data_IF_994822195365
#
_entry.id   IF_994822195365
#
_cell.length_a   1.000
_cell.length_b   1.000
_cell.length_c   1.000
_cell.angle_alpha   90.00
_cell.angle_beta   90.00
_cell.angle_gamma   90.00
#
_symmetry.space_group_name_H-M   'P 1'
#
loop_
_entity.id
_entity.type
_entity.pdbx_description
1 polymer ?
#
# COMPACT_ATOMS: atom_id res chain seq x y z
N UNK A 1 5.32 -34.41 -38.04
CA UNK A 1 5.05 -33.01 -38.22
C UNK A 1 5.10 -32.15 -37.10
N UNK A 2 6.81 -31.75 -37.02
CA UNK A 2 7.57 -30.54 -36.34
C UNK A 2 6.85 -28.92 -36.45
N UNK A 3 6.00 -28.71 -35.52
CA UNK A 3 5.62 -26.93 -35.84
C UNK A 3 6.43 -26.08 -35.42
N UNK A 4 7.34 -25.28 -35.87
CA UNK A 4 8.30 -24.40 -34.92
C UNK A 4 7.78 -22.85 -35.49
N UNK A 5 7.51 -21.98 -34.42
CA UNK A 5 6.89 -20.69 -34.67
C UNK A 5 8.52 -19.66 -35.22
N UNK A 6 7.65 -19.17 -36.22
CA UNK A 6 8.60 -18.63 -36.90
C UNK A 6 8.75 -17.06 -35.92
N UNK A 7 9.13 -16.36 -35.33
CA UNK A 7 9.40 -15.46 -34.64
C UNK A 7 10.01 -13.74 -35.91
N UNK A 8 8.57 -13.02 -36.51
CA UNK A 8 8.74 -12.04 -37.36
C UNK A 8 8.82 -10.85 -36.49
N UNK A 9 10.38 -10.51 -36.62
CA UNK A 9 11.35 -9.29 -36.05
C UNK A 9 9.97 -8.14 -36.49
N UNK A 10 9.42 -7.42 -35.67
CA UNK A 10 8.85 -6.17 -36.22
C UNK A 10 9.68 -4.75 -36.03
N UNK A 11 10.18 -4.00 -36.69
CA UNK A 11 10.53 -2.46 -36.61
C UNK A 11 9.92 -1.56 -37.23
N UNK A 12 9.56 -0.58 -35.81
CA UNK A 12 8.38 0.32 -35.80
C UNK A 12 9.67 1.44 -35.71
N UNK A 13 9.97 2.61 -36.60
CA UNK A 13 10.20 4.07 -37.00
C UNK A 13 8.96 4.56 -35.96
N UNK A 14 9.95 5.58 -34.97
CA UNK A 14 8.92 6.59 -34.19
C UNK A 14 9.87 8.00 -34.08
N UNK A 15 8.92 8.63 -34.66
CA UNK A 15 9.44 10.20 -34.35
C UNK A 15 8.76 10.79 -33.63
N UNK A 16 9.30 12.03 -32.44
CA UNK A 16 8.87 12.67 -31.58
C UNK A 16 9.10 14.04 -32.06
N UNK A 17 8.50 15.32 -32.56
CA UNK A 17 9.02 16.94 -32.29
C UNK A 17 9.07 17.21 -31.49
N UNK A 18 9.86 17.81 -30.69
CA UNK A 18 9.95 18.94 -29.51
C UNK A 18 10.44 20.20 -30.08
N UNK A 19 9.58 21.13 -30.36
CA UNK A 19 9.97 23.08 -31.28
C UNK A 19 10.39 22.62 -32.47
N UNK A 20 11.46 23.20 -33.06
CA UNK A 20 12.00 23.23 -34.26
C UNK A 20 13.19 21.76 -35.01
N UNK A 21 12.99 20.78 -33.54
CA UNK A 21 14.15 19.75 -33.41
C UNK A 21 13.13 18.24 -33.93
N UNK A 22 13.69 17.29 -34.43
CA UNK A 22 13.29 15.94 -34.79
C UNK A 22 14.22 15.09 -34.44
N UNK A 23 13.93 14.56 -33.23
CA UNK A 23 14.90 13.15 -33.00
C UNK A 23 14.33 11.85 -33.63
N UNK A 24 15.15 11.08 -34.27
CA UNK A 24 14.89 9.99 -34.73
C UNK A 24 15.32 8.69 -34.09
N UNK A 25 14.68 7.74 -33.53
CA UNK A 25 15.29 6.38 -32.68
C UNK A 25 14.35 5.47 -33.63
N UNK A 26 15.20 4.17 -34.02
CA UNK A 26 14.50 3.04 -33.80
C UNK A 26 14.88 2.02 -32.90
N UNK A 27 13.79 1.40 -32.45
CA UNK A 27 13.57 0.42 -31.59
C UNK A 27 12.80 -0.95 -31.92
N UNK A 28 14.21 -1.83 -31.71
CA UNK A 28 14.37 -3.33 -32.51
C UNK A 28 14.18 -3.69 -30.82
N UNK A 29 12.83 -4.65 -31.46
CA UNK A 29 12.45 -6.02 -30.09
C UNK A 29 12.64 -6.87 -30.32
N UNK A 30 13.98 -7.28 -29.38
CA UNK A 30 14.37 -9.14 -29.81
C UNK A 30 14.22 -10.08 -28.99
N UNK A 31 13.54 -9.95 -27.71
CA UNK A 31 12.79 -11.05 -27.47
C UNK A 31 11.39 -10.55 -26.14
N UNK A 32 10.91 -11.28 -25.90
CA UNK A 32 9.91 -10.74 -24.55
C UNK A 32 10.58 -9.74 -23.87
N UNK A 33 11.81 -10.25 -23.52
CA UNK A 33 12.71 -9.24 -22.35
C UNK A 33 13.49 -7.92 -22.61
N UNK A 34 13.88 -8.14 -23.52
CA UNK A 34 14.76 -6.82 -24.34
C UNK A 34 14.34 -6.40 -25.62
N UNK A 35 14.97 -5.05 -25.22
CA UNK A 35 14.88 -3.57 -25.99
C UNK A 35 15.99 -2.91 -26.57
N UNK A 36 16.49 -2.65 -28.16
CA UNK A 36 17.40 -2.00 -28.40
C UNK A 36 17.41 -0.76 -28.51
N UNK A 37 17.65 0.39 -28.40
CA UNK A 37 17.38 1.45 -28.94
C UNK A 37 18.70 2.46 -29.95
N UNK A 38 18.65 2.34 -31.07
CA UNK A 38 19.11 3.15 -31.60
C UNK A 38 18.74 4.72 -31.62
N UNK A 39 20.13 5.58 -31.65
CA UNK A 39 19.82 7.13 -32.05
C UNK A 39 20.47 6.83 -33.85
N UNK A 40 19.63 7.67 -34.60
CA UNK A 40 20.10 7.62 -35.68
C UNK A 40 20.91 8.84 -35.93
N UNK A 41 20.92 9.62 -35.33
CA UNK A 41 21.84 10.90 -35.21
C UNK A 41 23.41 10.95 -35.13
N UNK A 42 23.72 9.71 -34.41
CA UNK A 42 25.03 9.37 -33.87
C UNK A 42 25.45 7.75 -33.97
N UNK A 43 26.18 8.04 -35.49
CA UNK A 43 26.92 6.65 -35.93
C UNK A 43 28.08 5.82 -34.68
N UNK A 44 28.13 6.35 -33.81
CA UNK A 44 29.43 5.99 -33.10
C UNK A 44 28.72 5.58 -31.35
N UNK A 45 27.40 5.71 -31.04
CA UNK A 45 27.00 5.37 -29.78
C UNK A 45 26.79 3.67 -29.52
N UNK A 46 27.74 3.07 -28.74
CA UNK A 46 28.19 1.46 -28.72
C UNK A 46 26.46 1.03 -27.52
N UNK A 47 25.91 0.21 -28.32
CA UNK A 47 24.94 -0.88 -27.65
C UNK A 47 25.17 -1.17 -26.04
N UNK A 48 24.90 -0.91 -25.10
CA UNK A 48 24.99 -1.32 -24.08
C UNK A 48 23.91 -2.47 -23.50
N UNK A 49 24.44 -3.86 -23.11
CA UNK A 49 23.59 -4.76 -22.38
C UNK A 49 23.11 -4.61 -20.68
N UNK A 50 21.35 -4.55 -21.36
CA UNK A 50 20.54 -4.61 -19.81
C UNK A 50 21.01 -6.37 -19.24
N UNK A 51 21.56 -6.07 -17.85
CA UNK A 51 21.84 -7.09 -17.04
C UNK A 51 20.23 -7.35 -16.72
N UNK A 52 19.84 -8.65 -16.25
CA UNK A 52 18.90 -8.85 -15.64
C UNK A 52 18.06 -8.12 -14.13
N UNK A 53 17.28 -7.55 -14.40
CA UNK A 53 16.36 -6.51 -13.44
C UNK A 53 15.21 -7.53 -13.09
N UNK A 54 15.33 -8.24 -12.20
CA UNK A 54 13.94 -9.44 -11.60
C UNK A 54 13.44 -8.50 -10.46
N UNK A 55 13.58 -7.02 -9.99
CA UNK A 55 12.50 -5.94 -9.23
C UNK A 55 11.73 -5.03 -9.57
N UNK A 56 11.12 -4.47 -9.62
CA UNK A 56 10.16 -3.34 -9.68
C UNK A 56 10.93 -2.09 -9.00
N UNK A 57 12.21 -2.24 -8.11
CA UNK A 57 13.18 -1.08 -7.58
C UNK A 57 14.16 -0.83 -8.61
N UNK A 58 14.38 -1.55 -9.46
CA UNK A 58 15.75 -1.27 -10.11
C UNK A 58 15.65 -0.13 -11.00
N UNK A 59 13.69 -0.08 -11.87
CA UNK A 59 13.90 0.89 -12.87
C UNK A 59 13.88 2.12 -12.56
N UNK A 60 13.89 2.86 -11.15
CA UNK A 60 14.27 4.20 -10.90
C UNK A 60 15.56 4.65 -10.30
N UNK A 61 16.70 3.41 -10.66
CA UNK A 61 18.00 3.59 -10.46
C UNK A 61 18.55 4.67 -11.75
N UNK A 62 18.19 4.06 -13.04
CA UNK A 62 18.71 4.68 -14.38
C UNK A 62 17.70 5.89 -14.63
N UNK A 63 16.72 6.37 -14.43
CA UNK A 63 16.43 7.52 -14.69
C UNK A 63 16.99 9.00 -13.49
N UNK A 64 18.04 8.73 -12.85
CA UNK A 64 18.71 9.87 -12.59
C UNK A 64 19.60 10.52 -13.07
N UNK A 65 19.80 9.91 -14.19
CA UNK A 65 21.02 10.96 -14.95
C UNK A 65 20.79 11.94 -15.76
N UNK A 66 19.60 12.22 -16.08
CA UNK A 66 18.80 13.61 -17.08
C UNK A 66 18.28 14.21 -16.34
N UNK A 67 17.48 14.30 -15.22
CA UNK A 67 17.61 15.21 -14.55
C UNK A 67 15.69 15.40 -15.27
N UNK A 68 14.54 14.48 -15.04
CA UNK A 68 13.26 14.70 -15.76
C UNK A 68 12.40 13.55 -14.81
N UNK A 69 11.57 13.92 -14.41
CA UNK A 69 10.89 13.02 -13.49
C UNK A 69 9.79 12.74 -14.33
N UNK A 70 9.58 11.43 -14.59
CA UNK A 70 8.23 10.88 -15.26
C UNK A 70 7.78 9.73 -14.30
N UNK A 71 6.46 9.83 -14.33
CA UNK A 71 4.95 9.32 -13.03
C UNK A 71 4.88 7.83 -14.38
N UNK A 72 4.67 6.80 -14.15
CA UNK A 72 4.41 6.06 -14.42
C UNK A 72 2.05 6.48 -15.17
N UNK A 73 2.20 6.50 -16.49
CA UNK A 73 0.64 6.20 -17.14
C UNK A 73 -0.16 5.24 -17.48
N UNK A 74 -1.20 4.95 -16.43
CA UNK A 74 -2.35 4.13 -17.35
C UNK A 74 -3.12 4.82 -18.19
N UNK A 75 -3.48 4.61 -19.47
CA UNK A 75 -4.49 5.48 -20.21
C UNK A 75 -6.02 5.52 -19.57
N UNK A 76 -6.49 6.67 -19.95
CA UNK A 76 -7.91 7.06 -20.74
C UNK A 76 -8.69 8.40 -20.77
N UNK A 77 -7.85 9.52 -21.18
CA UNK A 77 -8.99 10.27 -21.78
C UNK A 77 -9.08 11.72 -21.31
N UNK A 78 -8.06 12.46 -21.67
CA UNK A 78 -8.51 14.20 -21.74
C UNK A 78 -7.09 14.39 -20.53
N UNK A 79 -6.45 15.78 -21.76
CA UNK A 79 -5.36 16.46 -20.80
C UNK A 79 -6.19 17.84 -20.95
N UNK A 80 -5.74 18.83 -19.75
CA UNK A 80 -5.60 20.44 -20.51
C UNK A 80 -4.38 20.85 -19.55
N UNK A 81 -3.83 21.42 -20.44
CA UNK A 81 -1.99 21.74 -20.58
C UNK A 81 -2.49 23.29 -19.33
N UNK A 82 -1.96 23.02 -18.26
CA UNK A 82 -1.57 24.20 -17.98
C UNK A 82 0.40 24.19 -17.48
N UNK A 83 0.87 24.81 -18.05
CA UNK A 83 2.09 25.25 -17.96
C UNK A 83 2.70 26.51 -17.02
N UNK A 84 2.82 26.10 -16.26
CA UNK A 84 3.48 27.27 -15.02
C UNK A 84 4.81 27.30 -15.45
N UNK A 85 5.39 28.55 -16.02
CA UNK A 85 6.77 29.01 -16.14
C UNK A 85 7.21 29.86 -15.14
N UNK A 86 7.77 29.68 -14.22
CA UNK A 86 8.19 30.36 -13.16
C UNK A 86 9.39 31.06 -13.95
N UNK A 87 9.43 32.39 -14.31
CA UNK A 87 10.84 33.07 -14.71
C UNK A 87 9.54 34.04 -15.88
N UNK A 88 9.38 35.12 -15.46
CA UNK A 88 8.86 36.32 -15.72
C UNK A 88 7.79 37.39 -14.78
N UNK A 89 8.29 38.31 -14.15
CA UNK A 89 7.47 39.15 -13.36
C UNK A 89 6.69 40.20 -14.19
N UNK A 90 5.55 40.37 -14.28
CA UNK A 90 4.87 41.10 -15.28
C UNK A 90 3.57 40.93 -14.34
N UNK A 91 3.41 42.39 -13.82
CA UNK A 91 1.83 42.58 -12.88
C UNK A 91 0.66 43.31 -14.27
N UNK A 92 -0.15 42.18 -14.16
CA UNK A 92 -1.72 42.37 -14.88
C UNK A 92 -2.56 43.63 -14.63
N UNK A 93 -2.27 45.07 -14.62
CA UNK A 93 -3.41 45.75 -14.48
C UNK A 93 -4.45 45.69 -15.21
N UNK A 94 -6.19 45.61 -14.89
CA UNK A 94 -7.09 45.74 -15.77
C UNK A 94 -7.39 47.22 -15.63
N UNK A 95 -7.81 47.91 -16.83
CA UNK A 95 -7.41 49.02 -17.43
C UNK A 95 -9.34 48.88 -16.92
N UNK A 96 -9.83 50.21 -16.45
CA UNK A 96 -10.93 50.27 -16.32
C UNK A 96 -11.60 50.84 -18.13
N UNK A 97 -12.16 50.43 -18.54
CA UNK A 97 -12.84 51.64 -19.67
C UNK A 97 -14.31 51.78 -18.89
N UNK A 98 -14.53 53.20 -19.00
CA UNK A 98 -15.62 53.93 -18.74
C UNK A 98 -15.90 54.58 -19.95
N UNK A 99 -17.60 54.44 -20.37
CA UNK A 99 -18.11 54.35 -21.60
C UNK A 99 -19.76 55.26 -21.13
N UNK A 100 -20.03 56.30 -21.10
CA UNK A 100 -21.46 57.09 -20.00
C UNK A 100 -22.23 56.66 -20.86
N UNK A 101 -23.51 56.98 -20.67
CA UNK A 101 -24.38 57.67 -20.53
C UNK A 101 -26.12 57.58 -20.11
N UNK A 102 -26.37 58.34 -19.08
CA UNK A 102 -27.32 58.93 -18.09
C UNK A 102 -28.66 58.02 -17.89
N UNK A 103 -29.09 58.07 -17.22
CA UNK A 103 -30.39 58.07 -16.09
C UNK A 103 -31.27 57.18 -16.37
N UNK A 104 -30.94 56.26 -15.07
CA UNK A 104 -32.94 56.35 -14.29
C UNK A 104 -32.45 55.50 -13.04
N UNK A 105 -33.24 55.97 -11.83
CA UNK A 105 -32.66 55.93 -10.66
C UNK A 105 -33.30 54.64 -10.05
N UNK A 106 -32.78 53.82 -9.24
CA UNK A 106 -32.22 52.96 -7.82
C UNK A 106 -31.62 51.87 -8.07
N UNK A 107 -30.37 52.17 -6.91
CA UNK A 107 -30.23 50.50 -6.10
C UNK A 107 -29.29 49.58 -6.67
N UNK A 108 -27.98 50.34 -6.29
CA UNK A 108 -26.35 49.26 -6.11
C UNK A 108 -25.87 49.00 -5.07
N UNK A 109 -26.70 48.28 -4.31
CA UNK A 109 -26.02 48.12 -2.94
C UNK A 109 -25.02 46.56 -3.50
N UNK A 110 -24.02 46.63 -2.92
CA UNK A 110 -22.91 44.89 -3.48
C UNK A 110 -23.43 44.27 -2.94
N UNK A 111 -23.66 43.17 -3.58
CA UNK A 111 -24.50 41.79 -2.48
C UNK A 111 -22.49 41.22 -1.51
N UNK A 112 -21.94 41.81 -2.42
CA UNK A 112 -20.84 41.59 -1.01
C UNK A 112 -21.60 42.52 0.57
N UNK A 113 -21.68 43.70 0.28
CA UNK A 113 -21.75 44.13 1.42
C UNK A 113 -23.41 44.02 2.56
N UNK A 114 -23.93 43.60 1.68
CA UNK A 114 -25.56 42.65 2.89
C UNK A 114 -24.84 41.71 3.47
N UNK A 115 -23.95 40.95 2.62
CA UNK A 115 -23.69 39.34 3.16
C UNK A 115 -22.65 39.81 4.58
N UNK A 116 -21.69 40.40 4.31
CA UNK A 116 -21.00 40.89 5.44
C UNK A 116 -21.14 41.22 6.30
N UNK A 117 -22.14 42.58 5.94
CA UNK A 117 -23.27 42.82 7.31
C UNK A 117 -23.85 41.84 8.38
N UNK A 118 -25.02 41.07 7.37
CA UNK A 118 -25.66 40.21 7.99
C UNK A 118 -24.65 39.56 8.52
N UNK A 119 -23.56 38.76 8.05
CA UNK A 119 -22.63 37.48 9.44
C UNK A 119 -21.76 38.77 10.02
N UNK A 120 -22.09 39.63 9.94
CA UNK A 120 -20.96 40.44 11.36
C UNK A 120 -22.11 41.09 12.36
N UNK A 121 -23.42 40.67 12.14
CA UNK A 121 -24.69 40.94 12.98
C UNK A 121 -24.54 39.55 13.62
N UNK A 122 -24.30 38.62 13.09
CA UNK A 122 -24.93 36.99 13.32
C UNK A 122 -23.78 36.95 14.71
N UNK A 123 -21.96 36.78 14.29
CA UNK A 123 -21.03 36.42 14.82
C UNK A 123 -20.66 36.86 16.42
N UNK A 124 -21.35 38.22 15.68
CA UNK A 124 -20.69 39.70 17.30
C UNK A 124 -21.80 39.30 18.31
N UNK A 125 -23.04 38.78 18.30
CA UNK A 125 -23.99 38.75 19.59
C UNK A 125 -24.92 40.33 19.47
N UNK A 126 -25.92 40.23 19.62
CA UNK A 126 -26.74 42.08 19.75
C UNK A 126 -26.21 42.14 20.95
N UNK A 127 -26.24 43.71 21.36
CA UNK A 127 -25.53 43.97 22.33
C UNK A 127 -26.29 43.39 23.72
N UNK A 128 -25.93 43.30 24.93
CA UNK A 128 -26.77 43.14 25.72
C UNK A 128 -27.43 44.23 26.14
N UNK A 129 -28.55 43.70 26.81
CA UNK A 129 -29.53 44.38 26.73
C UNK A 129 -29.70 44.90 28.51
N UNK A 130 -30.10 46.64 28.39
CA UNK A 130 -29.46 47.67 29.44
C UNK A 130 -30.36 46.87 30.43
N UNK A 131 -29.81 46.75 31.53
CA UNK A 131 -31.09 46.40 32.64
C UNK A 131 -31.59 47.45 32.93
N UNK A 132 -32.84 47.81 32.46
CA UNK A 132 -33.66 49.48 32.55
C UNK A 132 -34.74 48.83 31.61
N UNK A 133 -35.87 47.87 32.79
CA UNK A 133 -37.24 48.01 32.94
C UNK A 133 -38.51 48.39 32.09
N UNK A 134 -38.16 48.34 30.75
CA UNK A 134 -39.04 48.85 29.53
C UNK A 134 -39.68 47.22 28.97
N UNK A 135 -41.10 47.51 28.26
CA UNK A 135 -41.90 46.38 27.96
C UNK A 135 -40.98 45.89 26.77
N UNK A 136 -40.64 44.43 27.09
CA UNK A 136 -39.78 43.26 26.04
C UNK A 136 -39.64 43.84 24.40
N UNK A 137 -38.54 44.35 23.90
CA UNK A 137 -38.14 44.11 22.60
C UNK A 137 -38.21 42.84 22.05
N UNK A 138 -39.11 42.12 22.35
CA UNK A 138 -39.56 40.39 21.82
C UNK A 138 -39.95 40.26 20.22
N UNK A 139 -40.71 41.92 20.04
CA UNK A 139 -41.40 41.80 18.41
C UNK A 139 -40.31 42.63 17.55
N UNK A 140 -39.69 43.55 18.14
CA UNK A 140 -38.59 44.06 17.13
C UNK A 140 -37.58 42.84 16.65
N UNK A 141 -37.28 42.01 17.77
CA UNK A 141 -35.75 41.32 17.35
C UNK A 141 -36.47 40.20 16.43
N UNK A 142 -37.92 39.51 17.16
CA UNK A 142 -38.55 38.47 16.26
C UNK A 142 -38.65 38.96 14.58
N UNK A 143 -39.38 40.36 14.14
CA UNK A 143 -39.08 40.68 13.17
C UNK A 143 -37.64 40.56 12.46
N UNK A 144 -36.76 41.48 13.17
CA UNK A 144 -35.05 41.18 12.40
C UNK A 144 -35.05 39.92 12.49
N UNK A 145 -35.25 38.94 13.26
CA UNK A 145 -34.93 37.40 12.37
C UNK A 145 -35.55 36.65 11.50
N UNK A 146 -36.89 37.21 11.11
CA UNK A 146 -37.98 37.18 10.04
C UNK A 146 -36.76 37.50 9.01
N UNK A 147 -36.59 38.83 8.76
CA UNK A 147 -35.99 39.48 7.89
C UNK A 147 -34.71 38.77 6.95
N UNK A 148 -34.00 38.56 8.49
CA UNK A 148 -32.78 37.79 8.02
C UNK A 148 -32.95 36.32 7.21
N UNK A 149 -33.82 35.76 7.88
CA UNK A 149 -34.29 34.09 6.87
C UNK A 149 -34.83 34.79 5.57
N UNK A 150 -35.65 35.55 5.77
CA UNK A 150 -36.11 35.59 4.46
C UNK A 150 -35.28 36.24 3.45
N UNK A 151 -34.05 37.26 3.55
CA UNK A 151 -32.77 37.33 2.75
C UNK A 151 -32.08 36.04 2.31
N UNK A 152 -31.99 35.19 3.49
CA UNK A 152 -31.12 33.96 3.24
C UNK A 152 -32.02 33.12 2.30
N UNK A 153 -33.03 32.89 2.50
CA UNK A 153 -34.11 32.08 2.03
C UNK A 153 -34.06 32.70 0.43
N UNK A 154 -34.28 33.78 0.03
CA UNK A 154 -33.88 34.55 -1.25
C UNK A 154 -32.30 34.12 -1.79
N UNK A 155 -31.56 34.64 -0.94
CA UNK A 155 -30.11 33.92 -1.75
C UNK A 155 -30.14 32.39 -1.83
N UNK A 156 -30.67 31.54 -0.92
CA UNK A 156 -30.32 30.35 -1.36
C UNK A 156 -31.28 30.11 -2.54
N UNK A 157 -32.70 30.30 -2.72
CA UNK A 157 -33.35 29.85 -3.90
C UNK A 157 -32.56 30.69 -5.18
N UNK A 158 -31.62 31.70 -5.13
CA UNK A 158 -31.48 32.33 -6.18
C UNK A 158 -30.20 31.64 -6.73
N UNK A 159 -29.12 31.02 -5.39
CA UNK A 159 -28.09 30.41 -5.32
C UNK A 159 -28.75 29.08 -6.47
N UNK A 160 -29.78 28.18 -6.20
CA UNK A 160 -29.89 26.89 -6.26
C UNK A 160 -30.70 27.09 -8.00
N UNK A 161 -31.01 27.82 -8.14
CA UNK A 161 -31.60 28.29 -9.76
C UNK A 161 -30.54 28.77 -10.62
N UNK A 162 -29.35 29.67 -10.10
CA UNK A 162 -28.41 30.03 -10.89
C UNK A 162 -27.33 29.10 -10.82
N UNK A 163 -26.86 28.61 -10.13
CA UNK A 163 -25.87 26.79 -10.10
C UNK A 163 -26.30 25.76 -10.46
N UNK A 164 -26.32 25.50 -11.70
CA UNK A 164 -26.07 24.01 -11.79
C UNK A 164 -24.65 23.12 -11.14
N UNK A 165 -25.28 22.80 -9.99
CA UNK A 165 -24.27 22.33 -9.33
C UNK A 165 -23.95 20.49 -9.80
N UNK A 166 -22.37 20.24 -10.65
CA UNK A 166 -22.70 19.49 -11.16
C UNK A 166 -21.82 18.49 -10.12
N UNK A 167 -21.57 17.10 -10.84
CA UNK A 167 -20.92 16.57 -9.66
C UNK A 167 -19.59 15.99 -9.65
N UNK A 168 -18.36 17.16 -10.29
CA UNK A 168 -17.03 17.49 -10.22
C UNK A 168 -17.18 18.01 -8.81
N UNK A 169 -18.13 18.35 -8.59
CA UNK A 169 -18.14 20.00 -7.35
C UNK A 169 -18.16 19.31 -6.20
N UNK A 170 -18.85 17.72 -6.22
CA UNK A 170 -19.14 16.80 -4.79
C UNK A 170 -17.91 16.15 -4.84
N UNK A 171 -17.32 15.63 -5.80
CA UNK A 171 -15.81 15.56 -6.04
C UNK A 171 -14.81 16.37 -5.33
N UNK A 172 -15.13 17.33 -5.70
CA UNK A 172 -13.83 18.41 -4.97
C UNK A 172 -14.23 18.47 -3.77
N UNK A 173 -15.68 18.56 -3.07
CA UNK A 173 -15.74 19.16 -1.67
C UNK A 173 -15.40 17.48 -1.00
N UNK A 174 -15.94 16.57 -1.47
CA UNK A 174 -14.68 15.29 -1.17
C UNK A 174 -13.21 15.34 -0.69
N UNK A 175 -12.96 16.02 -1.87
CA UNK A 175 -11.11 15.54 -2.07
C UNK A 175 -10.58 16.50 -1.16
N UNK A 176 -11.37 17.88 -0.52
CA UNK A 176 -11.13 18.81 0.43
C UNK A 176 -11.80 18.10 1.41
N UNK A 177 -11.94 17.48 2.03
CA UNK A 177 -13.27 16.67 3.03
C UNK A 177 -14.06 17.52 3.95
N UNK A 178 -14.87 18.49 3.08
CA UNK A 178 -15.74 19.37 3.68
C UNK A 178 -16.86 18.91 3.80
N UNK A 179 -16.76 18.54 4.97
CA UNK A 179 -18.60 17.34 5.56
C UNK A 179 -19.95 18.46 4.95
N UNK A 180 -20.09 19.68 5.67
CA UNK A 180 -21.03 20.68 5.47
C UNK A 180 -21.43 20.70 3.27
N UNK A 181 -19.98 20.98 3.09
CA UNK A 181 -20.37 21.04 1.76
C UNK A 181 -21.17 19.86 0.75
N UNK A 182 -20.23 18.25 1.55
CA UNK A 182 -20.65 17.37 0.88
C UNK A 182 -22.02 17.06 1.01
N UNK A 183 -22.97 17.46 2.30
CA UNK A 183 -24.19 16.82 2.41
C UNK A 183 -24.90 18.32 1.84
N UNK A 184 -24.22 19.66 1.63
CA UNK A 184 -25.16 20.41 1.06
C UNK A 184 -25.32 20.22 -0.79
N UNK A 185 -24.68 19.40 -1.49
CA UNK A 185 -23.98 18.39 -2.14
C UNK A 185 -24.56 17.67 -2.62
N UNK A 186 -25.05 16.83 -1.94
CA UNK A 186 -25.89 15.34 -2.21
C UNK A 186 -27.04 15.61 -2.51
N UNK A 187 -27.80 16.84 -1.61
CA UNK A 187 -28.93 17.00 -1.42
C UNK A 187 -29.40 17.48 -3.07
N UNK A 188 -28.52 18.07 -3.52
CA UNK A 188 -28.65 18.81 -4.99
C UNK A 188 -28.31 17.94 -6.34
N UNK A 189 -27.24 17.36 -6.28
CA UNK A 189 -26.83 16.91 -7.40
C UNK A 189 -27.57 15.66 -7.54
N UNK A 190 -27.83 15.35 -8.66
CA UNK A 190 -28.51 13.38 -9.11
C UNK A 190 -26.86 13.39 -9.90
N UNK A 191 -26.79 12.53 -9.31
CA UNK A 191 -25.91 11.96 -9.23
C UNK A 191 -25.82 10.01 -9.79
N UNK A 192 -25.30 9.70 -10.58
CA UNK A 192 -25.49 8.43 -11.38
C UNK A 192 -24.56 7.38 -10.30
N UNK A 193 -24.93 6.53 -10.37
CA UNK A 193 -24.11 5.14 -9.95
C UNK A 193 -22.55 5.14 -9.67
N UNK A 194 -22.22 6.01 -11.17
CA UNK A 194 -20.61 5.56 -11.74
C UNK A 194 -20.28 6.81 -10.88
N UNK A 195 -20.47 8.03 -10.92
CA UNK A 195 -20.15 9.19 -9.76
C UNK A 195 -20.15 8.68 -8.52
N UNK A 196 -21.30 7.80 -8.01
CA UNK A 196 -21.29 7.18 -6.44
C UNK A 196 -20.50 6.60 -5.99
N UNK A 197 -20.03 5.83 -7.04
CA UNK A 197 -18.62 5.11 -7.17
C UNK A 197 -17.24 5.74 -6.68
N UNK A 198 -17.49 6.35 -7.37
CA UNK A 198 -16.03 7.72 -7.54
C UNK A 198 -15.87 8.23 -5.89
N UNK A 199 -17.40 9.52 -5.55
CA UNK A 199 -17.19 9.60 -4.56
C UNK A 199 -16.79 8.99 -3.49
N UNK A 200 -17.80 7.95 -3.16
CA UNK A 200 -17.10 6.91 -2.09
C UNK A 200 -16.19 6.27 -2.18
N UNK A 201 -15.36 5.74 -3.21
CA UNK A 201 -14.04 5.96 -3.53
C UNK A 201 -12.90 6.48 -2.96
N UNK A 202 -13.19 7.70 -3.33
CA UNK A 202 -12.21 8.78 -2.77
C UNK A 202 -12.81 9.06 -1.70
N UNK A 203 -13.81 9.56 -0.80
CA UNK A 203 -13.90 9.40 0.56
C UNK A 203 -13.40 8.45 1.28
N UNK A 204 -13.07 7.42 1.04
CA UNK A 204 -12.33 6.20 1.89
C UNK A 204 -11.08 6.14 1.58
N UNK A 205 -10.75 6.88 0.22
CA UNK A 205 -9.56 6.66 0.15
C UNK A 205 -8.60 7.75 0.97
N UNK A 206 -9.56 9.24 1.59
CA UNK A 206 -9.53 10.08 2.19
C UNK A 206 -9.28 9.83 3.87
N UNK A 207 -10.08 8.83 4.02
CA UNK A 207 -9.92 8.37 5.72
C UNK A 207 -10.91 9.18 6.02
N UNK A 208 -12.43 10.24 5.41
CA UNK A 208 -13.17 10.92 5.89
C UNK A 208 -14.28 10.12 6.52
N UNK A 209 -14.46 9.56 7.68
CA UNK A 209 -15.66 9.39 8.39
C UNK A 209 -17.05 9.68 8.04
N UNK A 210 -16.86 10.75 8.36
CA UNK A 210 -17.82 12.04 8.41
C UNK A 210 -18.65 11.91 6.88
N UNK A 211 -17.71 12.05 5.89
CA UNK A 211 -18.58 12.14 4.18
C UNK A 211 -18.25 10.42 4.18
N UNK A 212 -18.19 8.98 4.66
CA UNK A 212 -18.59 8.29 4.15
C UNK A 212 -19.68 7.63 4.42
N UNK A 213 -20.14 8.11 5.97
CA UNK A 213 -21.36 7.91 6.62
C UNK A 213 -22.34 9.65 5.96
N UNK A 214 -21.83 10.15 5.72
CA UNK A 214 -22.92 11.37 4.96
C UNK A 214 -23.72 10.75 3.64
N UNK A 215 -22.66 10.25 2.71
CA UNK A 215 -22.97 9.11 1.41
C UNK A 215 -23.93 8.17 1.91
N UNK A 216 -23.08 7.44 2.60
CA UNK A 216 -23.92 6.30 3.05
C UNK A 216 -25.55 6.45 3.70
N UNK A 217 -25.99 7.79 4.49
CA UNK A 217 -27.31 8.04 4.50
C UNK A 217 -27.88 8.63 3.47
N UNK A 218 -27.79 8.82 2.47
CA UNK A 218 -28.41 9.72 1.65
C UNK A 218 -28.65 9.16 0.64
N UNK A 219 -28.50 7.65 0.11
CA UNK A 219 -28.63 7.03 -0.78
C UNK A 219 -29.38 5.55 -0.71
N UNK A 220 -29.67 5.36 -1.79
CA UNK A 220 -30.48 3.64 -2.20
C UNK A 220 -29.08 2.76 -2.86
N UNK A 221 -27.58 3.53 -2.33
CA UNK A 221 -26.56 2.94 -3.07
C UNK A 221 -25.81 1.65 -2.43
N UNK A 222 -25.55 0.58 -2.98
CA UNK A 222 -25.48 -0.43 -2.46
C UNK A 222 -23.74 -0.33 -2.86
N UNK A 223 -22.84 0.02 -1.68
CA UNK A 223 -21.28 -0.14 -1.58
C UNK A 223 -20.69 -1.61 -2.95
N UNK A 224 -20.31 -1.37 -3.50
CA UNK A 224 -19.45 -2.36 -4.25
C UNK A 224 -18.01 -3.14 -3.30
N UNK A 225 -18.23 -4.46 -3.48
CA UNK A 225 -16.83 -4.90 -2.89
C UNK A 225 -15.15 -4.26 -3.15
N UNK A 226 -15.29 -3.66 -4.44
CA UNK A 226 -13.58 -2.51 -4.25
C UNK A 226 -13.86 -1.99 -3.48
N UNK A 227 -15.14 -0.90 -2.70
CA UNK A 227 -15.05 -0.27 -1.56
C UNK A 227 -14.76 -0.66 -0.08
N UNK A 228 -14.96 -1.97 -0.13
CA UNK A 228 -14.97 -2.95 1.40
C UNK A 228 -13.89 -3.04 1.43
N UNK A 229 -12.59 -4.00 0.32
CA UNK A 229 -11.48 -3.44 0.14
C UNK A 229 -10.49 -2.64 -0.06
N UNK A 230 -11.29 -1.43 -0.18
CA UNK A 230 -10.34 -0.20 -0.24
C UNK A 230 -10.24 0.28 0.83
N UNK A 231 -11.67 0.08 2.27
CA UNK A 231 -11.68 0.37 3.09
C UNK A 231 -10.71 -0.54 4.61
N UNK A 232 -10.79 -1.61 3.95
CA UNK A 232 -9.55 -2.43 4.53
C UNK A 232 -7.89 -2.01 4.16
N UNK A 233 -7.85 -1.94 3.00
CA UNK A 233 -6.71 -0.99 2.30
C UNK A 233 -6.16 0.14 2.71
N UNK A 234 -6.89 0.98 4.04
CA UNK A 234 -6.45 1.95 4.49
C UNK A 234 -6.69 1.70 6.19
N UNK A 235 -7.10 0.57 6.56
CA UNK A 235 -6.57 0.30 7.46
C UNK A 235 -8.29 0.91 9.09
N UNK A 236 -9.16 1.76 8.23
CA UNK A 236 -9.65 2.44 9.24
C UNK A 236 -11.48 1.82 9.26
N UNK A 237 -11.12 1.40 10.64
CA UNK A 237 -12.16 0.10 10.87
C UNK A 237 -12.94 0.75 11.19
N UNK A 238 -14.00 1.90 10.85
CA UNK A 238 -15.15 2.71 11.17
C UNK A 238 -15.67 2.87 10.38
N UNK A 239 -14.60 2.99 8.87
CA UNK A 239 -14.99 3.12 7.61
C UNK A 239 -15.80 1.72 6.80
N UNK A 240 -14.89 0.77 7.57
CA UNK A 240 -14.77 -0.53 7.05
C UNK A 240 -16.37 -0.70 7.35
N UNK A 241 -16.38 -0.84 8.75
CA UNK A 241 -17.68 -1.05 9.20
C UNK A 241 -19.29 -0.43 8.72
N UNK A 242 -19.53 1.08 8.47
CA UNK A 242 -19.92 1.61 8.13
C UNK A 242 -20.68 0.85 6.24
N UNK A 243 -19.23 0.95 5.71
CA UNK A 243 -19.38 0.51 4.28
C UNK A 243 -19.63 -1.06 4.31
N UNK A 244 -19.54 -1.68 5.31
CA UNK A 244 -19.88 -3.38 5.24
C UNK A 244 -20.98 -3.58 5.64
N UNK A 245 -21.53 -2.60 6.34
CA UNK A 245 -22.98 -2.66 7.15
C UNK A 245 -24.35 -2.33 5.47
N UNK A 246 -24.01 -1.85 5.01
CA UNK A 246 -25.25 -1.42 3.32
C UNK A 246 -24.37 -2.40 2.33
N UNK A 247 -22.94 -3.01 2.21
CA UNK A 247 -22.51 -3.39 1.33
C UNK A 247 -22.77 -4.81 1.09
N UNK A 248 -22.42 -5.89 0.16
CA UNK A 248 -22.43 -7.17 -0.37
C UNK A 248 -21.77 -8.35 0.52
N UNK A 249 -22.14 -8.60 1.24
CA UNK A 249 -21.35 -10.44 1.44
C UNK A 249 -19.65 -10.17 0.78
N UNK A 250 -19.12 -10.20 1.45
CA UNK A 250 -16.73 -9.97 1.21
C UNK A 250 -16.49 -11.21 1.85
N UNK A 251 -17.11 -12.62 1.53
CA UNK A 251 -16.44 -13.83 2.16
C UNK A 251 -15.26 -13.99 0.60
N UNK A 252 -15.59 -14.03 -0.50
CA UNK A 252 -14.81 -13.82 -1.71
C UNK A 252 -13.70 -13.23 -1.51
N UNK A 253 -13.41 -11.80 -0.70
CA UNK A 253 -12.11 -11.33 -1.04
C UNK A 253 -11.70 -11.36 0.29
N UNK A 254 -12.26 -12.07 1.37
CA UNK A 254 -11.51 -12.15 2.91
C UNK A 254 -9.76 -12.41 2.68
N UNK A 255 -9.62 -13.15 1.96
CA UNK A 255 -8.28 -13.47 2.45
C UNK A 255 -7.31 -12.28 1.75
N UNK A 256 -7.39 -11.80 0.74
CA UNK A 256 -6.84 -10.49 -0.19
C UNK A 256 -7.05 -9.65 1.06
N UNK A 257 -8.22 -9.38 1.97
CA UNK A 257 -7.86 -8.59 2.77
C UNK A 257 -7.52 -8.47 4.18
N UNK A 258 -6.88 -9.47 4.15
CA UNK A 258 -6.53 -9.98 5.49
C UNK A 258 -4.74 -9.65 5.39
N UNK A 259 -4.36 -10.43 3.64
CA UNK A 259 -3.16 -10.00 3.10
C UNK A 259 -2.91 -8.74 2.91
N UNK A 260 -3.32 -7.70 2.38
CA UNK A 260 -3.53 -6.31 2.61
C UNK A 260 -3.58 -5.94 3.51
N UNK A 261 -3.88 -6.38 5.13
CA UNK A 261 -3.82 -5.70 6.51
C UNK A 261 -2.61 -5.68 7.05
N UNK A 262 -2.12 -6.78 6.95
CA UNK A 262 -1.14 -7.34 7.10
C UNK A 262 -0.20 -6.49 6.38
N UNK A 263 0.34 -6.44 5.22
CA UNK A 263 1.25 -6.19 4.12
C UNK A 263 1.20 -4.45 4.67
N UNK A 264 0.26 -3.53 5.13
CA UNK A 264 0.07 -2.30 5.54
C UNK A 264 0.21 -2.48 6.77
N UNK A 265 0.06 -2.90 7.95
CA UNK A 265 0.45 -2.91 9.07
C UNK A 265 -0.57 -2.48 9.81
N UNK A 266 -1.79 -2.73 9.37
CA UNK A 266 -3.58 -2.21 9.92
C UNK A 266 -3.45 -3.52 10.51
N UNK A 267 -2.95 -3.39 11.87
CA UNK A 267 -2.98 -4.45 12.99
C UNK A 267 -4.60 -4.47 13.68
N UNK A 268 -5.05 -3.58 14.01
CA UNK A 268 -6.55 -3.39 14.26
C UNK A 268 -7.28 -3.77 13.27
N UNK A 269 -7.24 -3.69 12.45
CA UNK A 269 -8.38 -3.76 10.81
C UNK A 269 -8.29 -5.30 10.94
N UNK A 270 -7.15 -5.90 10.54
CA UNK A 270 -6.52 -7.74 10.72
C UNK A 270 -7.21 -8.21 11.83
N UNK A 271 -7.35 -7.91 12.88
CA UNK A 271 -7.74 -8.52 14.22
C UNK A 271 -9.23 -8.75 14.36
N UNK A 272 -10.03 -7.17 14.03
CA UNK A 272 -11.46 -6.67 13.48
C UNK A 272 -11.54 -8.18 12.23
N UNK A 273 -10.50 -8.05 11.25
CA UNK A 273 -11.54 -8.79 10.40
C UNK A 273 -11.66 -10.19 10.39
N UNK A 274 -11.01 -10.97 11.29
CA UNK A 274 -10.59 -12.12 12.03
C UNK A 274 -11.52 -12.14 12.92
N UNK A 275 -11.74 -11.91 13.82
CA UNK A 275 -13.11 -11.72 14.86
C UNK A 275 -14.50 -11.72 14.34
N UNK A 276 -14.42 -11.36 13.22
CA UNK A 276 -15.83 -11.29 12.30
C UNK A 276 -16.26 -12.52 12.19
N UNK A 277 -18.00 -12.76 12.67
CA UNK A 277 -18.60 -13.84 12.96
C UNK A 277 -18.91 -14.44 11.63
N UNK A 278 -19.57 -13.18 10.40
CA UNK A 278 -19.79 -14.06 9.49
C UNK A 278 -18.41 -14.50 8.22
N UNK A 279 -17.65 -14.90 9.18
CA UNK A 279 -15.86 -15.62 8.74
C UNK A 279 -15.30 -16.18 9.04
N UNK A 280 -15.94 -17.47 9.39
CA UNK A 280 -16.00 -18.84 9.69
C UNK A 280 -14.66 -19.06 9.34
N UNK A 281 -13.38 -19.80 9.91
CA UNK A 281 -12.37 -20.17 9.62
C UNK A 281 -12.74 -21.72 8.96
N UNK A 282 -12.95 -22.09 7.33
CA UNK A 282 -12.73 -23.47 7.76
C UNK A 282 -11.30 -23.94 8.16
N UNK A 283 -11.05 -25.23 8.99
CA UNK A 283 -10.13 -25.83 8.85
C UNK A 283 -9.13 -26.23 8.00
N UNK A 284 -9.88 -26.31 7.09
CA UNK A 284 -9.07 -26.29 5.45
C UNK A 284 -8.46 -25.08 5.07
N UNK A 285 -8.58 -23.80 5.78
CA UNK A 285 -7.90 -22.45 4.97
C UNK A 285 -6.67 -22.40 4.89
N UNK A 286 -6.31 -22.78 3.71
CA UNK A 286 -4.70 -22.12 3.79
C UNK A 286 -4.50 -20.96 4.14
N UNK A 287 -5.43 -20.22 4.02
CA UNK A 287 -5.30 -18.37 3.96
C UNK A 287 -4.96 -18.43 5.45
N UNK A 288 -4.74 -18.87 6.30
CA UNK A 288 -4.15 -18.48 7.62
C UNK A 288 -3.04 -19.44 7.66
N UNK A 289 -2.70 -19.89 7.27
CA UNK A 289 -1.33 -20.35 7.10
C UNK A 289 -0.32 -19.84 6.36
N UNK A 290 -0.84 -18.71 4.98
CA UNK A 290 -0.22 -17.87 4.68
C UNK A 290 0.22 -16.88 5.28
N UNK A 291 -1.17 -16.39 5.87
CA UNK A 291 -1.02 -15.29 6.69
C UNK A 291 -0.34 -14.76 7.60
N UNK A 292 0.41 -15.85 8.34
CA UNK A 292 1.26 -16.33 9.39
C UNK A 292 2.48 -16.07 9.20
N UNK A 293 2.55 -16.68 7.69
CA UNK A 293 3.94 -16.50 6.97
C UNK A 293 4.32 -14.79 6.67
N UNK A 294 3.38 -14.64 6.26
CA UNK A 294 3.22 -12.68 6.35
C UNK A 294 2.95 -11.89 7.44
N UNK A 295 3.06 -12.79 8.16
CA UNK A 295 2.64 -11.79 9.54
C UNK A 295 4.34 -11.72 9.87
N UNK A 296 5.44 -12.51 9.67
CA UNK A 296 6.69 -13.12 10.17
C UNK A 296 7.23 -11.86 9.03
N UNK A 297 6.85 -12.15 7.82
CA UNK A 297 7.25 -10.87 6.80
C UNK A 297 7.78 -9.88 6.95
N UNK A 298 5.94 -9.25 7.78
CA UNK A 298 6.03 -7.31 7.32
C UNK A 298 5.19 -6.81 8.66
N UNK A 299 4.36 -7.80 9.08
CA UNK A 299 3.81 -7.60 10.71
C UNK A 299 4.83 -7.64 11.65
N UNK A 300 4.10 -6.72 13.11
CA UNK A 300 4.66 -6.75 13.98
C UNK A 300 4.56 -7.72 14.83
N UNK A 301 5.57 -8.55 15.84
CA UNK A 301 5.61 -9.35 16.69
C UNK A 301 3.86 -9.60 17.57
N UNK A 302 3.36 -8.34 17.87
CA UNK A 302 1.41 -8.46 18.27
C UNK A 302 0.82 -9.42 18.01
N UNK A 303 0.91 -8.77 16.24
CA UNK A 303 0.08 -9.65 15.59
C UNK A 303 0.53 -11.17 15.21
N UNK A 304 1.89 -11.91 14.84
CA UNK A 304 2.30 -13.04 15.19
C UNK A 304 1.77 -13.79 16.45
N UNK A 305 1.45 -13.03 17.29
CA UNK A 305 1.18 -13.67 18.89
C UNK A 305 0.25 -13.45 18.89
N UNK A 306 -0.89 -12.90 18.45
CA UNK A 306 -2.12 -12.96 18.42
C UNK A 306 -2.97 -14.11 16.95
N UNK A 307 -2.24 -13.66 16.15
CA UNK A 307 -2.35 -15.27 15.41
C UNK A 307 -2.01 -16.55 15.85
N UNK A 308 -0.56 -16.86 16.66
CA UNK A 308 -0.62 -18.06 16.96
C UNK A 308 -1.67 -18.70 18.12
N UNK A 309 -1.89 -17.78 18.72
CA UNK A 309 -3.31 -17.98 20.09
C UNK A 309 -4.66 -18.33 18.97
N UNK A 310 -4.74 -17.69 18.16
CA UNK A 310 -5.65 -17.99 17.24
C UNK A 310 -5.94 -19.31 16.54
N UNK A 311 -4.54 -19.64 16.03
CA UNK A 311 -3.87 -20.83 15.62
C UNK A 311 -4.03 -21.80 16.63
N UNK A 312 -3.87 -21.84 17.60
CA UNK A 312 -3.87 -23.10 18.63
C UNK A 312 -6.00 -22.87 19.13
N UNK A 313 -6.23 -22.14 18.82
CA UNK A 313 -7.98 -21.86 19.35
C UNK A 313 -8.62 -23.01 18.00
N UNK A 314 -8.05 -22.30 17.08
CA UNK A 314 -8.96 -23.19 15.70
C UNK A 314 -8.08 -24.59 15.66
N UNK A 315 -7.58 -25.39 16.06
CA UNK A 315 -6.50 -26.43 15.78
C UNK A 315 -5.85 -26.51 14.19
N UNK A 316 -5.45 -25.47 14.22
CA UNK A 316 -4.85 -25.79 12.82
C UNK A 316 -3.56 -26.03 12.73
N UNK A 317 -3.20 -27.20 12.10
CA UNK A 317 -1.89 -27.65 12.06
C UNK A 317 -0.73 -27.32 11.44
N UNK A 318 -1.61 -26.93 10.52
CA UNK A 318 -0.17 -26.11 9.15
C UNK A 318 0.39 -24.43 9.65
N UNK A 319 1.35 -24.45 8.57
CA UNK A 319 1.88 -22.70 8.04
C UNK A 319 2.85 -22.21 9.62
N UNK A 320 2.85 -23.15 10.73
CA UNK A 320 3.92 -22.90 11.48
C UNK A 320 5.55 -23.07 11.03
N UNK A 321 5.49 -24.03 10.37
CA UNK A 321 7.06 -24.26 9.38
C UNK A 321 7.26 -23.30 8.23
N UNK A 322 6.04 -22.76 8.11
CA UNK A 322 6.17 -21.66 6.99
C UNK A 322 6.53 -20.53 7.28
N UNK A 323 6.13 -20.25 8.64
CA UNK A 323 6.08 -19.07 9.23
C UNK A 323 7.37 -19.44 9.85
N UNK A 324 8.06 -20.14 10.71
CA UNK A 324 9.33 -20.27 11.14
C UNK A 324 11.11 -20.30 9.74
N UNK A 325 10.16 -21.22 8.96
CA UNK A 325 11.13 -21.04 7.38
C UNK A 325 11.14 -19.26 7.21
N UNK A 326 10.19 -19.13 6.79
CA UNK A 326 10.15 -17.42 6.74
C UNK A 326 11.17 -16.19 7.68
N UNK A 327 10.76 -16.67 8.84
CA UNK A 327 11.47 -15.81 9.95
C UNK A 327 13.00 -15.97 9.81
N UNK A 328 13.74 -17.56 9.73
CA UNK A 328 14.34 -17.55 9.28
C UNK A 328 15.48 -16.99 7.86
N UNK A 329 14.61 -17.24 7.77
CA UNK A 329 15.07 -16.38 5.97
C UNK A 329 15.22 -15.11 6.08
N UNK A 330 14.69 -14.83 6.76
CA UNK A 330 14.79 -12.51 7.22
C UNK A 330 15.37 -12.80 8.46
N UNK A 331 16.00 -13.55 9.14
CA UNK A 331 16.84 -13.10 9.89
C UNK A 331 16.44 -12.67 11.58
N UNK A 332 14.92 -12.68 11.49
CA UNK A 332 14.06 -12.48 12.51
C UNK A 332 14.25 -13.40 13.69
N UNK A 333 15.25 -12.87 14.85
CA UNK A 333 15.08 -13.90 16.07
C UNK A 333 14.45 -13.86 16.87
N UNK A 334 13.35 -12.37 16.91
CA UNK A 334 12.48 -12.66 18.13
C UNK A 334 11.40 -12.91 17.60
N UNK A 335 10.79 -13.35 16.21
CA UNK A 335 9.94 -13.89 15.63
C UNK A 335 10.40 -15.37 15.48
N UNK A 336 11.59 -15.56 15.52
CA UNK A 336 11.69 -17.03 15.89
C UNK A 336 11.45 -17.75 17.32
N UNK A 337 12.34 -16.68 18.20
CA UNK A 337 12.00 -16.83 19.34
C UNK A 337 10.29 -16.92 19.70
N UNK A 338 9.51 -16.56 19.22
CA UNK A 338 8.27 -16.41 19.67
C UNK A 338 7.52 -17.94 18.70
N UNK A 339 7.83 -18.27 17.68
CA UNK A 339 7.38 -19.34 17.11
C UNK A 339 8.02 -20.43 18.13
N UNK A 340 9.12 -20.40 17.98
CA UNK A 340 9.86 -21.84 18.90
C UNK A 340 9.01 -22.53 20.07
N UNK A 341 8.52 -20.94 21.07
CA UNK A 341 8.02 -21.29 22.04
C UNK A 341 6.71 -21.68 21.82
N UNK A 342 6.20 -21.82 20.76
CA UNK A 342 4.65 -22.56 20.31
C UNK A 342 4.74 -23.70 20.46
N UNK A 343 3.78 -24.38 21.01
CA UNK A 343 3.78 -25.76 21.49
C UNK A 343 3.44 -26.53 20.00
N UNK A 344 2.69 -25.68 18.81
CA UNK A 344 2.38 -26.46 17.91
C UNK A 344 4.18 -26.56 16.57
N UNK A 345 5.20 -25.64 17.03
CA UNK A 345 5.56 -25.57 16.08
C UNK A 345 6.89 -26.55 16.68
N UNK A 346 7.18 -27.60 15.34
CA UNK A 346 7.94 -28.15 15.55
C UNK A 346 8.94 -28.14 14.15
N UNK A 347 10.32 -27.38 14.86
CA UNK A 347 10.99 -27.13 13.94
C UNK A 347 11.63 -28.70 12.66
N UNK A 348 11.67 -29.81 13.60
CA UNK A 348 12.48 -30.80 12.88
C UNK A 348 11.49 -31.15 11.53
N UNK A 349 10.05 -30.51 11.34
CA UNK A 349 8.95 -30.86 10.63
C UNK A 349 9.76 -29.82 8.88
N UNK A 350 10.22 -29.20 9.17
CA UNK A 350 10.34 -27.98 8.29
C UNK A 350 12.24 -28.29 8.27
N UNK A 351 12.67 -28.61 7.92
CA UNK A 351 14.72 -28.79 7.48
C UNK A 351 15.29 -27.59 7.18
N UNK A 352 13.90 -27.23 6.28
CA UNK A 352 14.85 -26.05 5.28
C UNK A 352 14.76 -24.77 6.07
N UNK A 353 14.48 -24.55 7.55
CA UNK A 353 14.23 -23.71 8.22
C UNK A 353 16.52 -23.45 8.58
N UNK A 354 16.98 -24.49 8.57
CA UNK A 354 18.33 -24.82 9.04
C UNK A 354 18.93 -23.81 7.27
N UNK A 355 18.69 -23.47 6.12
CA UNK A 355 19.82 -23.20 5.28
C UNK A 355 19.52 -21.62 5.69
N UNK A 356 19.15 -21.28 6.60
CA UNK A 356 19.85 -19.49 6.59
C UNK A 356 21.21 -19.11 6.44
N UNK A 357 21.18 -17.84 6.20
CA UNK A 357 22.37 -17.39 6.29
C UNK A 357 22.62 -16.24 6.99
N UNK A 358 21.87 -16.61 8.27
CA UNK A 358 21.99 -15.54 9.62
C UNK A 358 22.50 -16.80 10.85
N UNK A 359 23.61 -16.85 11.49
CA UNK A 359 24.46 -17.35 12.41
C UNK A 359 23.35 -17.52 13.31
N UNK A 360 23.22 -16.28 13.78
CA UNK A 360 21.92 -16.43 15.19
C UNK A 360 20.73 -17.12 15.28
N UNK A 361 20.02 -17.04 13.97
CA UNK A 361 19.12 -18.42 13.28
C UNK A 361 19.28 -19.36 13.60
N UNK A 362 20.41 -20.03 13.00
CA UNK A 362 21.04 -21.46 13.03
C UNK A 362 21.34 -21.34 14.34
N UNK A 363 22.18 -21.21 15.36
CA UNK A 363 22.44 -20.88 16.73
C UNK A 363 21.51 -21.46 17.31
N UNK A 364 20.09 -20.34 17.15
CA UNK A 364 18.97 -20.85 18.10
C UNK A 364 17.99 -21.69 18.18
N UNK A 365 17.88 -21.96 16.35
CA UNK A 365 17.78 -23.63 16.18
C UNK A 365 18.36 -24.82 16.67
N UNK A 366 19.50 -24.68 16.91
CA UNK A 366 20.27 -25.65 17.91
C UNK A 366 20.40 -25.53 19.09
N UNK A 367 19.68 -24.55 19.65
CA UNK A 367 19.61 -25.01 21.06
C UNK A 367 18.80 -26.29 21.44
N UNK A 368 17.95 -26.54 20.57
CA UNK A 368 16.74 -27.67 20.07
C UNK A 368 17.61 -29.39 20.02
N UNK A 369 17.88 -29.53 21.10
CA UNK A 369 18.93 -30.84 20.42
C UNK A 369 18.08 -31.66 19.52
N UNK A 370 17.35 -31.82 19.37
CA UNK A 370 15.91 -32.65 18.16
C UNK A 370 16.78 -32.02 17.21
N UNK A 371 16.74 -30.82 16.76
CA UNK A 371 17.25 -29.52 15.55
C UNK A 371 18.73 -30.37 15.40
N UNK A 372 19.46 -30.61 16.42
CA UNK A 372 21.20 -30.94 16.01
C UNK A 372 21.29 -32.19 15.27
N UNK A 373 20.15 -33.49 15.67
CA UNK A 373 19.83 -34.89 14.67
C UNK A 373 19.51 -33.96 13.12
N UNK A 374 18.61 -33.37 13.14
CA UNK A 374 18.49 -33.33 11.36
C UNK A 374 19.52 -32.37 10.61
N UNK A 375 20.25 -31.77 11.29
CA UNK A 375 20.84 -30.57 11.08
C UNK A 375 22.29 -31.86 10.46
N UNK A 376 22.93 -32.78 11.45
CA UNK A 376 23.76 -33.35 11.23
C UNK A 376 23.23 -34.33 10.28
N UNK A 377 22.07 -35.03 9.72
CA UNK A 377 21.21 -35.64 9.06
C UNK A 377 21.26 -34.77 7.57
N UNK A 378 21.64 -33.57 7.61
CA UNK A 378 21.28 -32.56 6.32
C UNK A 378 22.52 -32.55 5.95
N UNK A 379 23.50 -32.11 6.72
CA UNK A 379 24.68 -32.01 6.68
C UNK A 379 25.43 -33.55 5.91
N UNK A 380 25.17 -34.22 6.52
CA UNK A 380 25.52 -35.75 5.97
C UNK A 380 24.87 -35.95 4.59
N UNK A 381 23.40 -35.74 4.29
CA UNK A 381 23.23 -35.66 2.63
C UNK A 381 23.56 -34.82 1.67
N UNK A 382 23.87 -33.96 2.70
CA UNK A 382 24.24 -32.51 1.48
C UNK A 382 25.85 -32.60 1.36
N UNK A 383 26.33 -32.90 2.02
CA UNK A 383 28.15 -33.98 1.62
C UNK A 383 28.15 -35.01 1.14
N UNK A 384 27.20 -36.08 1.05
CA UNK A 384 26.72 -37.16 0.45
C UNK A 384 26.44 -36.71 -1.58
N UNK A 385 25.74 -35.91 -1.59
CA UNK A 385 25.33 -35.57 -2.98
C UNK A 385 26.64 -34.54 -3.43
N UNK A 386 27.37 -33.88 -2.70
CA UNK A 386 28.54 -33.03 -3.58
C UNK A 386 29.45 -34.16 -3.52
N UNK A 387 29.83 -35.11 -3.26
CA UNK A 387 30.72 -35.66 -3.90
C UNK A 387 30.27 -36.85 -4.69
N UNK A 388 28.90 -36.98 -4.88
CA UNK A 388 28.04 -38.09 -5.89
C UNK A 388 28.27 -36.94 -7.31
N UNK A 389 27.64 -35.87 -7.11
CA UNK A 389 27.34 -34.94 -8.38
C UNK A 389 28.08 -33.93 -8.62
N UNK A 390 29.10 -33.48 -7.57
CA UNK A 390 30.03 -32.06 -7.69
C UNK A 390 29.41 -30.90 -7.45
N UNK A 391 27.96 -30.97 -7.00
CA UNK A 391 26.90 -29.99 -6.64
C UNK A 391 27.07 -29.11 -5.63
N UNK A 392 28.12 -27.91 -4.85
CA UNK A 392 28.10 -27.34 -3.91
C UNK A 392 26.84 -27.10 -3.15
N UNK A 393 26.52 -28.00 -2.75
CA UNK A 393 25.35 -27.71 -1.66
C UNK A 393 25.34 -26.66 -0.25
N UNK A 394 24.52 -25.86 0.14
CA UNK A 394 24.34 -24.93 1.02
C UNK A 394 24.95 -25.09 2.36
N UNK A 395 25.04 -27.30 2.61
CA UNK A 395 25.39 -27.67 3.69
C UNK A 395 27.02 -27.27 4.08
N UNK A 396 27.88 -27.04 3.06
CA UNK A 396 29.14 -26.96 3.23
C UNK A 396 29.71 -25.94 3.60
N UNK A 397 28.52 -24.40 3.89
CA UNK A 397 29.30 -23.33 4.89
C UNK A 397 28.25 -23.62 6.22
N UNK A 398 27.22 -24.59 6.37
CA UNK A 398 27.31 -24.73 8.14
C UNK A 398 28.26 -24.72 9.40
N UNK A 399 29.37 -25.24 9.24
CA UNK A 399 30.41 -25.54 10.00
C UNK A 399 31.11 -23.68 9.85
N UNK A 400 30.72 -22.32 9.39
CA UNK A 400 31.23 -21.76 10.00
C UNK A 400 30.61 -20.73 11.05
N UNK A 401 28.77 -21.32 11.05
CA UNK A 401 27.96 -20.64 11.64
C UNK A 401 27.78 -21.12 13.01
N UNK A 402 28.28 -22.43 13.34
CA UNK A 402 28.06 -23.14 14.96
C UNK A 402 29.63 -22.21 16.07
N UNK A 403 29.29 -22.26 16.67
CA UNK A 403 30.18 -22.20 18.11
C UNK A 403 30.24 -22.82 18.64
N UNK A 404 29.47 -24.20 18.95
CA UNK A 404 29.43 -25.34 19.85
C UNK A 404 30.32 -26.32 19.13
N UNK A 405 31.83 -26.23 20.06
CA UNK A 405 32.86 -27.63 19.55
C UNK A 405 32.29 -28.87 19.35
N UNK A 406 31.40 -29.24 20.22
CA UNK A 406 30.79 -30.40 20.60
C UNK A 406 29.94 -30.84 18.96
N UNK A 407 29.29 -29.92 18.22
CA UNK A 407 28.86 -30.05 17.01
C UNK A 407 29.33 -30.26 15.74
N UNK A 408 30.34 -29.15 16.25
CA UNK A 408 31.36 -28.69 15.01
C UNK A 408 32.75 -30.20 15.09
N UNK A 409 32.72 -30.98 16.18
CA UNK A 409 33.19 -32.16 16.50
C UNK A 409 32.65 -33.15 15.42
N UNK A 410 31.61 -33.57 15.81
CA UNK A 410 30.14 -34.44 15.16
C UNK A 410 30.48 -33.85 13.46
N UNK A 411 30.50 -32.57 12.65
CA UNK A 411 30.29 -32.81 11.69
C UNK A 411 31.25 -33.07 11.36
N UNK A 412 32.46 -32.86 11.81
CA UNK A 412 34.11 -33.19 11.64
C UNK A 412 33.91 -34.91 10.75
N UNK A 413 33.56 -35.30 12.11
CA UNK A 413 33.61 -36.97 12.13
C UNK A 413 32.64 -37.17 10.53
N UNK A 414 31.48 -37.35 10.70
CA UNK A 414 30.63 -37.05 9.66
C UNK A 414 31.45 -36.86 8.21
N UNK A 415 32.50 -35.91 7.82
CA UNK A 415 33.19 -35.53 6.72
C UNK A 415 34.10 -36.95 6.53
N UNK A 416 34.99 -37.37 7.68
CA UNK A 416 35.70 -38.37 7.45
C UNK A 416 34.74 -39.41 7.38
N UNK A 417 33.74 -39.96 7.81
CA UNK A 417 32.91 -41.09 7.30
C UNK A 417 32.28 -40.91 6.00
N UNK A 418 32.16 -40.39 5.28
CA UNK A 418 31.23 -39.83 4.16
C UNK A 418 32.31 -39.90 3.22
N UNK A 419 33.51 -39.49 2.70
CA UNK A 419 34.45 -39.40 2.59
C UNK A 419 35.92 -40.15 2.80
N UNK A 420 36.12 -41.49 3.13
CA UNK A 420 36.98 -42.36 3.52
C UNK A 420 38.40 -41.96 2.09
N UNK A 421 37.99 -41.24 1.18
CA UNK A 421 38.89 -41.14 -0.04
C UNK A 421 40.04 -39.52 0.35
N UNK A 422 39.32 -38.78 1.09
CA UNK A 422 40.07 -37.44 1.44
C UNK A 422 39.75 -36.55 0.15
N UNK A 423 38.85 -36.54 -0.53
CA UNK A 423 38.24 -35.47 -1.61
C UNK A 423 37.44 -34.11 -1.38
N UNK A 424 37.66 -33.99 0.56
CA UNK A 424 36.77 -32.88 1.17
C UNK A 424 37.62 -33.04 2.20
N UNK A 425 38.99 -33.45 2.79
CA UNK A 425 39.79 -33.22 3.22
C UNK A 425 40.08 -32.08 4.24
N UNK A 426 40.20 -30.75 2.95
CA UNK A 426 39.82 -29.16 3.00
C UNK A 426 38.65 -28.85 3.92
N UNK A 427 37.50 -29.95 4.50
CA UNK A 427 36.35 -29.45 4.66
C UNK A 427 36.79 -29.69 6.54
N UNK A 428 37.23 -30.78 6.61
CA UNK A 428 37.39 -31.32 8.07
C UNK A 428 38.57 -30.59 8.40
N UNK A 429 39.83 -30.39 7.44
CA UNK A 429 40.67 -29.45 8.15
C UNK A 429 39.96 -28.08 8.49
N UNK A 430 39.09 -27.15 7.84
CA UNK A 430 38.12 -25.75 8.04
C UNK A 430 37.32 -26.27 9.58
N UNK A 431 36.93 -27.44 9.19
CA UNK A 431 35.65 -27.47 10.48
C UNK A 431 37.07 -27.61 11.83
N UNK A 432 38.24 -28.01 11.97
CA UNK A 432 39.53 -27.97 12.99
C UNK A 432 39.93 -26.98 13.35
N UNK A 433 40.12 -25.81 11.94
CA UNK A 433 40.38 -24.65 12.32
C UNK A 433 39.75 -23.68 13.24
N UNK A 434 38.50 -24.03 13.10
CA UNK A 434 37.19 -23.46 13.65
C UNK A 434 37.34 -23.76 14.93
N UNK A 435 37.27 -25.22 15.34
CA UNK A 435 37.18 -25.52 16.42
C UNK A 435 38.38 -25.02 17.23
N UNK A 436 39.73 -24.71 16.95
CA UNK A 436 41.01 -24.16 17.61
C UNK A 436 40.57 -22.81 18.31
N UNK A 437 40.21 -22.25 17.07
CA UNK A 437 39.82 -20.58 17.08
C UNK A 437 38.86 -20.18 18.45
N UNK A 438 37.83 -21.48 18.12
CA UNK A 438 36.80 -21.10 19.43
C UNK A 438 37.41 -21.37 20.59
N UNK A 439 38.45 -22.40 21.06
CA UNK A 439 39.22 -23.07 22.42
C UNK A 439 40.17 -22.23 22.21
N UNK A 440 40.94 -20.88 21.35
CA UNK A 440 41.86 -20.27 22.11
C UNK A 440 41.39 -18.57 22.54
N UNK A 441 39.74 -18.66 22.14
CA UNK A 441 39.17 -17.86 23.10
C UNK A 441 38.32 -17.60 24.23
#
# INVERSE_FOLDING_TARGET
MNFRPFLLNRRQDRSCQFGLSTLRFEVEVWNETTLRYRDKGDPTATAYPVKDCSSDSDINVCCRFLGMFMLPIRTDAFEVYICENSRFGGALILISEIVPLSALHLNKQNPSDVTELTLNMLLNGTPKPREHGGPRPIQQQIAHLRSVRSVCKTWMDMVDQIFVFQPSHLLLAISKTCNESVQFLIERVSIDRGKWNAALSLAISRESYGIVRCLMKHTHYTPQLGHISKACQQGNVQIFQTVRETGPPFHSIQRQMWMDCSTKKHNDMLRHLIEHPQLPFDRTDSGLCQLLSQAVAYSSIDVLSFLLNLSTSLELLDGHSLALKTASLRGDIQKMKLLLRHPRTDATQDPQCLFTHHAACLELLLEDEKMVRVMLQLFRDGVSRWISDGTRSQAVRMPNYLRNVAHLRKMKDIVCEVDPGGYIIWMASRIEAIIEGIERK
#
